data_IF_451702136315
#
_entry.id   IF_451702136315
#
_cell.length_a   1.000
_cell.length_b   1.000
_cell.length_c   1.000
_cell.angle_alpha   90.00
_cell.angle_beta   90.00
_cell.angle_gamma   90.00
#
_symmetry.space_group_name_H-M   'P 1'
#
loop_
_entity.id
_entity.type
_entity.pdbx_description
1 polymer ?
#
# COMPACT_ATOMS: atom_id res chain seq x y z
N UNK A 1 -64.69 6.61 3.06
CA UNK A 1 -65.37 6.65 3.99
C UNK A 1 -67.14 6.81 4.04
N UNK A 2 -67.68 6.50 4.79
CA UNK A 2 -69.22 6.60 4.27
C UNK A 2 -69.49 7.92 4.76
N UNK A 3 -70.51 8.35 3.01
CA UNK A 3 -71.13 9.89 3.30
C UNK A 3 -72.31 9.65 3.65
N UNK A 4 -72.71 10.37 4.86
CA UNK A 4 -74.02 10.51 5.80
C UNK A 4 -74.62 11.38 4.38
N UNK A 5 -75.02 11.08 3.26
CA UNK A 5 -75.85 11.92 2.80
C UNK A 5 -77.45 11.80 3.24
N UNK A 6 -77.83 11.99 4.26
CA UNK A 6 -79.19 11.92 4.42
C UNK A 6 -79.53 12.84 5.96
N UNK A 7 -78.71 12.83 6.14
CA UNK A 7 -78.94 14.15 7.31
C UNK A 7 -79.22 15.20 7.21
N UNK A 8 -80.67 15.46 7.73
CA UNK A 8 -81.51 16.27 7.20
C UNK A 8 -83.09 16.33 6.26
N UNK A 9 -82.91 14.54 5.46
CA UNK A 9 -84.23 14.98 5.12
C UNK A 9 -85.28 14.83 5.60
N UNK A 10 -86.30 15.78 5.97
CA UNK A 10 -87.61 15.61 6.73
C UNK A 10 -87.51 17.00 7.74
N UNK A 11 -86.45 17.74 7.78
CA UNK A 11 -86.50 19.02 8.40
C UNK A 11 -86.34 20.38 7.89
N UNK A 12 -86.16 20.32 6.98
CA UNK A 12 -85.50 21.31 6.11
C UNK A 12 -84.39 22.03 6.25
N UNK A 13 -83.96 21.40 7.16
CA UNK A 13 -82.34 22.23 7.48
C UNK A 13 -81.26 21.70 6.86
N UNK A 14 -80.75 22.15 6.12
CA UNK A 14 -79.11 22.27 5.87
C UNK A 14 -78.13 21.50 6.59
N UNK A 15 -78.34 20.33 7.20
CA UNK A 15 -77.24 20.22 7.95
C UNK A 15 -75.97 19.49 7.43
N UNK A 16 -75.38 19.40 6.40
CA UNK A 16 -74.20 19.19 5.04
C UNK A 16 -73.67 20.53 5.27
N UNK A 17 -74.35 21.44 5.14
CA UNK A 17 -73.99 23.06 5.04
C UNK A 17 -73.56 23.78 6.36
N UNK A 18 -74.33 23.02 7.41
CA UNK A 18 -74.23 23.32 9.22
C UNK A 18 -72.75 22.90 9.35
N UNK A 19 -72.60 21.56 9.10
CA UNK A 19 -71.05 20.59 9.20
C UNK A 19 -70.05 21.08 8.85
N UNK A 20 -70.55 21.33 7.48
CA UNK A 20 -68.92 22.53 6.83
C UNK A 20 -68.53 23.31 7.22
N UNK A 21 -69.44 24.10 7.51
CA UNK A 21 -69.31 25.40 7.93
C UNK A 21 -68.66 25.30 9.46
N UNK A 22 -69.17 24.25 10.39
CA UNK A 22 -68.24 24.22 11.77
C UNK A 22 -66.85 23.70 11.59
N UNK A 23 -66.59 22.36 10.24
CA UNK A 23 -65.40 22.27 9.92
C UNK A 23 -64.41 23.18 9.42
N UNK A 24 -65.04 24.22 8.78
CA UNK A 24 -64.15 25.03 8.68
C UNK A 24 -63.57 26.48 9.12
N UNK A 25 -64.88 26.27 10.48
CA UNK A 25 -64.58 27.31 11.53
C UNK A 25 -62.87 26.32 12.32
N UNK A 26 -63.46 25.18 12.57
CA UNK A 26 -62.30 24.37 13.60
C UNK A 26 -61.18 24.69 12.39
N UNK A 27 -61.30 24.64 11.63
CA UNK A 27 -59.99 24.48 10.31
C UNK A 27 -59.03 25.67 10.64
N UNK A 28 -60.06 26.90 10.65
CA UNK A 28 -59.60 28.26 10.57
C UNK A 28 -58.76 28.53 11.74
N UNK A 29 -59.01 28.13 13.27
CA UNK A 29 -58.18 27.78 14.15
C UNK A 29 -56.88 26.90 14.53
N UNK A 30 -56.64 26.31 13.61
CA UNK A 30 -55.41 25.47 12.90
C UNK A 30 -54.31 26.23 12.44
N UNK A 31 -54.65 27.42 11.55
CA UNK A 31 -54.06 28.20 10.88
C UNK A 31 -53.45 29.31 10.90
N UNK A 32 -53.36 29.55 12.06
CA UNK A 32 -52.11 30.51 13.12
C UNK A 32 -51.33 29.53 13.61
N UNK A 33 -51.50 28.01 14.10
CA UNK A 33 -50.29 27.02 14.53
C UNK A 33 -50.01 26.72 13.34
N UNK A 34 -50.51 26.48 11.99
CA UNK A 34 -49.68 26.24 11.13
C UNK A 34 -48.67 27.36 10.76
N UNK A 35 -48.79 28.93 10.45
CA UNK A 35 -48.39 29.35 10.25
C UNK A 35 -47.38 29.80 11.46
N UNK A 36 -47.15 29.39 12.50
CA UNK A 36 -45.78 29.43 13.77
C UNK A 36 -45.33 28.41 13.56
N UNK A 37 -45.81 27.00 13.03
CA UNK A 37 -44.78 25.71 12.37
C UNK A 37 -43.79 26.21 11.85
N UNK A 38 -43.96 26.86 10.46
CA UNK A 38 -43.73 27.60 9.51
C UNK A 38 -42.70 27.95 9.46
N UNK A 39 -42.85 29.53 10.43
CA UNK A 39 -41.92 30.60 10.98
C UNK A 39 -40.92 29.87 11.67
N UNK A 40 -40.89 28.68 12.75
CA UNK A 40 -40.45 28.20 13.44
C UNK A 40 -39.44 27.19 12.60
N UNK A 41 -39.54 26.55 11.63
CA UNK A 41 -39.27 25.60 10.61
C UNK A 41 -38.38 26.49 10.11
N UNK A 42 -38.92 28.10 9.09
CA UNK A 42 -37.85 28.35 8.64
C UNK A 42 -37.00 29.25 9.35
N UNK A 43 -36.75 29.58 10.84
CA UNK A 43 -35.81 29.86 11.62
C UNK A 43 -34.72 29.26 11.83
N UNK A 44 -35.12 28.30 12.05
CA UNK A 44 -34.46 26.85 12.34
C UNK A 44 -33.47 26.32 11.32
N UNK A 45 -34.51 25.94 10.16
CA UNK A 45 -33.08 26.19 8.36
C UNK A 45 -32.60 27.40 8.62
N UNK A 46 -32.60 28.80 8.54
CA UNK A 46 -31.62 29.72 8.75
C UNK A 46 -30.70 29.66 9.60
N UNK A 47 -30.75 29.27 11.16
CA UNK A 47 -29.79 28.76 12.14
C UNK A 47 -28.65 27.93 11.36
N UNK A 48 -29.60 26.82 10.71
CA UNK A 48 -28.86 25.70 10.30
C UNK A 48 -27.75 26.30 9.14
N UNK A 49 -27.95 27.60 8.31
CA UNK A 49 -27.40 27.95 7.13
C UNK A 49 -26.30 28.75 8.09
N UNK A 50 -26.74 29.32 8.95
CA UNK A 50 -25.54 30.36 9.73
C UNK A 50 -24.53 29.50 10.68
N UNK A 51 -25.04 28.59 10.58
CA UNK A 51 -23.84 27.45 11.63
C UNK A 51 -22.98 26.64 10.43
N UNK A 52 -24.00 26.20 9.40
CA UNK A 52 -22.72 25.97 8.21
C UNK A 52 -21.83 26.56 7.54
N UNK A 53 -21.62 28.42 7.70
CA UNK A 53 -21.44 29.29 7.38
C UNK A 53 -20.03 28.98 8.37
N UNK A 54 -20.62 28.88 9.73
CA UNK A 54 -19.58 29.51 10.51
C UNK A 54 -18.32 28.34 10.72
N UNK A 55 -19.13 27.19 10.23
CA UNK A 55 -18.04 26.02 10.53
C UNK A 55 -17.22 25.97 9.10
N UNK A 56 -17.88 26.38 8.29
CA UNK A 56 -16.74 26.73 7.08
C UNK A 56 -15.45 27.66 7.22
N UNK A 57 -15.94 28.75 7.39
CA UNK A 57 -15.13 29.59 8.05
C UNK A 57 -14.10 29.15 9.18
N UNK A 58 -14.70 28.31 10.26
CA UNK A 58 -13.65 27.72 11.00
C UNK A 58 -13.08 27.18 10.84
N UNK A 59 -13.34 26.37 9.83
CA UNK A 59 -12.26 25.37 9.06
C UNK A 59 -11.32 25.55 7.96
N UNK A 60 -11.61 27.12 7.07
CA UNK A 60 -10.73 27.65 6.42
C UNK A 60 -9.92 28.55 7.24
N UNK A 61 -10.05 29.05 8.53
CA UNK A 61 -9.50 29.63 9.67
C UNK A 61 -8.30 28.57 10.34
N UNK A 62 -8.72 27.43 10.25
CA UNK A 62 -7.92 26.40 10.89
C UNK A 62 -6.40 25.90 9.91
N UNK A 63 -7.17 25.91 8.70
CA UNK A 63 -6.35 25.64 7.75
C UNK A 63 -5.17 26.70 7.56
N UNK A 64 -5.37 27.94 7.74
CA UNK A 64 -4.31 29.11 7.67
C UNK A 64 -3.99 29.28 8.84
N UNK A 65 -4.23 28.54 10.30
CA UNK A 65 -3.31 28.61 11.21
C UNK A 65 -2.28 27.95 11.67
N UNK A 66 -2.07 27.12 10.65
CA UNK A 66 -0.87 25.83 10.20
C UNK A 66 0.21 26.81 10.11
N UNK A 67 1.23 26.70 11.38
CA UNK A 67 2.46 26.95 11.07
C UNK A 67 3.46 26.82 9.68
N UNK A 68 3.05 24.92 9.39
CA UNK A 68 3.81 24.50 8.16
C UNK A 68 3.62 24.99 6.87
N UNK A 69 2.27 25.71 6.63
CA UNK A 69 1.20 26.14 5.45
C UNK A 69 2.64 27.09 4.88
N UNK A 70 3.33 28.09 6.09
CA UNK A 70 4.10 29.05 5.40
C UNK A 70 5.70 28.46 5.75
N UNK A 71 6.29 27.21 6.29
CA UNK A 71 7.37 27.28 6.18
C UNK A 71 7.46 25.76 4.57
N UNK A 72 6.24 25.68 4.15
CA UNK A 72 6.34 24.93 3.34
C UNK A 72 7.13 25.41 1.73
N UNK A 73 8.20 24.78 1.55
CA UNK A 73 9.04 24.79 0.64
C UNK A 73 8.27 23.68 -0.66
N UNK A 74 8.85 24.11 -1.91
CA UNK A 74 8.88 23.42 -3.25
C UNK A 74 10.24 23.32 -3.87
N UNK A 75 10.12 21.92 -4.54
CA UNK A 75 10.74 21.66 -5.07
C UNK A 75 11.05 21.62 -6.79
N UNK A 76 11.99 22.25 -7.44
CA UNK A 76 11.98 21.97 -8.89
C UNK A 76 13.44 21.46 -9.24
N UNK A 77 13.07 20.72 -10.14
CA UNK A 77 14.18 20.08 -10.69
C UNK A 77 14.17 20.33 -12.38
N UNK A 78 15.79 20.49 -12.67
CA UNK A 78 16.00 20.57 -13.66
C UNK A 78 15.97 19.82 -14.94
N UNK A 79 15.91 18.20 -14.15
CA UNK A 79 16.29 17.19 -15.38
C UNK A 79 14.98 16.20 -14.90
N UNK A 80 14.74 15.33 -15.79
CA UNK A 80 13.45 14.37 -15.23
C UNK A 80 14.08 13.04 -14.67
N UNK A 81 15.67 13.08 -14.84
CA UNK A 81 16.09 11.87 -14.42
C UNK A 81 16.24 11.77 -13.02
N UNK A 82 15.84 12.64 -11.93
CA UNK A 82 15.75 12.52 -10.56
C UNK A 82 14.52 13.17 -9.84
N UNK A 83 13.42 12.90 -8.97
CA UNK A 83 13.02 13.76 -8.62
C UNK A 83 13.37 14.34 -6.88
N UNK A 84 12.86 15.05 -6.54
CA UNK A 84 13.33 15.91 -5.10
C UNK A 84 12.17 16.13 -4.37
N UNK A 85 12.05 15.32 -2.65
CA UNK A 85 10.62 16.16 -2.02
C UNK A 85 11.03 16.87 -1.23
N UNK A 86 10.52 17.97 -0.57
CA UNK A 86 10.95 18.48 0.38
C UNK A 86 10.07 18.46 1.83
N UNK A 87 10.80 18.75 2.99
CA UNK A 87 10.00 18.54 4.10
C UNK A 87 9.81 19.98 4.67
N UNK A 88 9.11 20.52 5.81
CA UNK A 88 9.19 21.56 6.51
C UNK A 88 10.49 22.43 6.91
N UNK A 89 11.36 21.08 7.49
CA UNK A 89 12.75 22.33 8.14
C UNK A 89 13.59 22.46 6.56
N UNK A 90 12.93 22.21 5.69
CA UNK A 90 14.11 22.39 4.34
C UNK A 90 14.73 23.63 4.02
N UNK A 91 15.80 24.05 3.80
CA UNK A 91 16.40 25.75 3.78
C UNK A 91 16.26 25.33 2.11
N UNK A 92 15.99 26.67 2.00
CA UNK A 92 15.86 27.32 0.62
C UNK A 92 17.12 27.15 -0.25
N UNK A 93 17.57 27.19 -1.28
CA UNK A 93 19.13 27.39 -2.06
C UNK A 93 18.93 26.28 -3.10
N UNK A 94 19.54 26.62 -3.72
CA UNK A 94 20.05 25.82 -5.36
C UNK A 94 20.96 24.64 -4.77
N UNK A 95 20.84 23.31 -5.11
CA UNK A 95 21.37 22.24 -5.23
C UNK A 95 22.02 21.73 -6.23
N UNK A 96 23.21 21.06 -6.35
CA UNK A 96 23.71 20.77 -7.57
C UNK A 96 24.09 19.56 -7.33
N UNK A 97 23.42 18.24 -7.99
CA UNK A 97 23.92 17.15 -7.61
C UNK A 97 24.31 16.05 -8.62
N UNK A 98 24.92 15.30 -8.26
CA UNK A 98 25.98 14.76 -9.38
C UNK A 98 25.54 13.31 -8.85
N UNK A 99 25.11 12.37 -10.20
CA UNK A 99 25.00 10.68 -9.82
C UNK A 99 26.10 10.35 -10.63
N UNK A 100 27.13 10.10 -9.46
CA UNK A 100 28.53 8.68 -9.92
C UNK A 100 27.97 7.08 -10.58
N UNK A 101 26.87 7.03 -9.95
CA UNK A 101 26.81 5.47 -9.61
C UNK A 101 25.36 5.20 -9.48
N UNK A 102 24.02 4.23 -9.87
CA UNK A 102 23.03 3.85 -9.80
C UNK A 102 23.20 3.06 -9.06
N UNK A 103 21.74 2.53 -7.92
CA UNK A 103 21.92 1.30 -7.45
C UNK A 103 21.91 0.31 -8.11
N UNK A 104 22.13 -0.80 -7.96
CA UNK A 104 21.90 -1.99 -8.98
C UNK A 104 21.53 -2.96 -7.85
N UNK A 105 20.45 -3.73 -8.32
CA UNK A 105 20.09 -5.10 -7.49
C UNK A 105 20.64 -6.45 -7.55
N UNK A 106 21.26 -6.90 -6.30
CA UNK A 106 22.49 -7.89 -6.33
C UNK A 106 21.64 -9.17 -7.47
N UNK A 107 22.53 -10.23 -7.40
CA UNK A 107 22.40 -11.33 -8.60
C UNK A 107 23.20 -12.32 -7.87
N UNK A 108 22.83 -13.54 -7.39
CA UNK A 108 23.50 -14.47 -6.88
C UNK A 108 23.36 -15.52 -8.06
N UNK A 109 24.50 -16.55 -8.28
CA UNK A 109 24.16 -17.57 -9.13
C UNK A 109 25.25 -18.79 -8.94
N UNK A 110 24.52 -20.00 -8.92
CA UNK A 110 25.21 -21.40 -7.94
C UNK A 110 26.95 -21.51 -9.09
N UNK A 111 28.03 -21.73 -8.05
CA UNK A 111 29.28 -21.85 -8.91
C UNK A 111 29.35 -23.23 -9.43
N UNK A 112 28.55 -24.62 -8.84
CA UNK A 112 27.86 -25.47 -9.62
C UNK A 112 27.06 -25.78 -10.61
N UNK A 113 27.15 -26.49 -11.97
CA UNK A 113 25.90 -26.44 -12.34
C UNK A 113 25.76 -27.95 -12.30
N UNK A 114 24.01 -28.16 -12.73
CA UNK A 114 23.30 -29.56 -12.73
C UNK A 114 23.04 -29.79 -14.30
N UNK A 115 23.19 -31.10 -14.63
CA UNK A 115 23.14 -31.63 -15.65
C UNK A 115 21.01 -32.14 -15.94
N UNK A 116 20.85 -32.26 -14.76
CA UNK A 116 19.30 -32.02 -14.73
C UNK A 116 18.57 -31.47 -13.65
N UNK A 117 18.11 -30.26 -14.34
CA UNK A 117 17.42 -29.43 -13.42
C UNK A 117 16.29 -30.11 -12.26
N UNK A 118 15.59 -31.08 -12.42
CA UNK A 118 15.22 -32.10 -11.39
C UNK A 118 15.58 -33.25 -10.57
N UNK A 119 16.98 -33.24 -10.82
CA UNK A 119 17.91 -34.47 -9.62
C UNK A 119 17.65 -33.34 -8.69
N UNK A 120 17.26 -34.00 -7.28
CA UNK A 120 17.70 -33.81 -6.18
C UNK A 120 18.96 -33.21 -5.25
N UNK A 121 19.13 -32.29 -5.28
CA UNK A 121 20.41 -31.73 -4.53
C UNK A 121 20.85 -32.32 -3.20
N UNK A 122 20.10 -31.69 -2.41
CA UNK A 122 20.21 -32.67 -0.57
C UNK A 122 19.32 -34.14 -0.12
N UNK A 123 20.18 -34.74 0.43
CA UNK A 123 20.14 -35.85 1.24
C UNK A 123 19.27 -35.78 2.20
N UNK A 124 19.22 -34.31 3.05
CA UNK A 124 17.94 -35.05 3.94
C UNK A 124 17.42 -33.46 3.93
N UNK A 125 16.04 -33.70 4.44
CA UNK A 125 15.38 -32.28 5.04
C UNK A 125 15.78 -30.94 5.44
N UNK A 126 15.78 -29.98 4.82
CA UNK A 126 16.95 -28.66 5.31
C UNK A 126 16.06 -27.19 5.16
N UNK A 127 16.26 -26.27 5.55
CA UNK A 127 15.81 -25.10 5.80
C UNK A 127 16.52 -23.82 4.91
N UNK A 128 15.81 -22.99 3.93
CA UNK A 128 17.07 -22.35 3.29
C UNK A 128 16.45 -20.85 4.45
N UNK A 129 17.27 -19.87 4.71
CA UNK A 129 16.87 -19.02 5.58
C UNK A 129 18.05 -18.06 3.90
N UNK A 130 16.96 -16.86 3.67
CA UNK A 130 17.57 -15.59 3.34
C UNK A 130 17.32 -14.38 4.06
N UNK A 131 18.82 -14.21 4.41
CA UNK A 131 18.77 -12.53 4.94
C UNK A 131 18.92 -11.19 3.94
N UNK A 132 17.77 -10.76 3.85
CA UNK A 132 18.24 -9.66 3.21
C UNK A 132 19.29 -8.54 4.58
N UNK A 133 19.77 -7.50 3.50
CA UNK A 133 20.05 -6.11 4.54
C UNK A 133 19.00 -5.15 4.81
N UNK A 134 19.62 -4.14 5.27
CA UNK A 134 18.68 -3.19 5.79
C UNK A 134 17.47 -3.12 6.95
N UNK A 135 18.10 -4.41 8.00
CA UNK A 135 17.59 -4.99 9.20
C UNK A 135 16.19 -5.06 8.74
N UNK A 136 15.72 -6.13 7.64
CA UNK A 136 14.99 -6.45 7.62
C UNK A 136 14.94 -7.86 8.04
N UNK A 137 13.70 -8.61 8.47
CA UNK A 137 13.55 -10.14 8.89
C UNK A 137 14.15 -11.04 8.00
N UNK A 138 14.68 -11.84 8.49
CA UNK A 138 15.03 -13.53 7.76
C UNK A 138 13.93 -14.28 7.36
N UNK A 139 13.80 -14.24 6.18
CA UNK A 139 12.53 -15.88 6.13
C UNK A 139 13.57 -16.95 5.93
N UNK A 140 12.15 -18.09 5.79
CA UNK A 140 12.93 -19.59 6.65
C UNK A 140 12.20 -19.94 5.39
N UNK A 141 12.60 -21.28 4.78
CA UNK A 141 11.85 -21.78 3.30
C UNK A 141 12.18 -23.25 3.66
N UNK A 142 11.16 -24.11 4.04
CA UNK A 142 11.36 -25.35 4.00
C UNK A 142 11.76 -26.51 2.47
N UNK A 143 12.92 -26.93 2.50
CA UNK A 143 13.35 -27.80 1.40
C UNK A 143 13.43 -29.10 1.77
N UNK A 144 11.92 -30.38 1.36
CA UNK A 144 12.77 -31.40 1.45
C UNK A 144 13.59 -32.68 0.69
N UNK A 145 14.17 -32.93 1.19
CA UNK A 145 14.95 -33.93 0.13
C UNK A 145 14.36 -33.90 -1.09
N UNK A 146 13.01 -34.77 -0.76
CA UNK A 146 12.78 -35.11 -2.37
C UNK A 146 12.36 -33.53 -3.31
N UNK A 147 12.00 -32.70 -2.83
CA UNK A 147 11.98 -30.96 -3.64
C UNK A 147 13.51 -30.36 -3.18
N UNK A 148 14.22 -30.88 -3.65
CA UNK A 148 15.68 -30.09 -3.14
C UNK A 148 15.94 -30.24 -4.86
N UNK A 149 15.40 -30.58 -5.80
CA UNK A 149 15.99 -29.81 -7.29
C UNK A 149 15.81 -28.40 -7.67
N UNK A 150 16.47 -28.36 -8.19
CA UNK A 150 16.73 -26.56 -8.87
C UNK A 150 15.33 -26.44 -9.04
N UNK A 151 14.50 -26.64 -9.91
CA UNK A 151 12.80 -26.42 -10.19
C UNK A 151 12.17 -26.54 -8.70
N UNK A 152 12.86 -27.61 -7.93
CA UNK A 152 12.01 -27.20 -6.76
C UNK A 152 12.80 -25.94 -5.50
N UNK A 153 13.51 -25.92 -5.75
CA UNK A 153 14.13 -25.05 -5.01
C UNK A 153 13.51 -23.72 -5.78
N UNK A 154 13.61 -23.32 -6.52
CA UNK A 154 13.21 -21.75 -7.26
C UNK A 154 11.57 -21.82 -6.88
N UNK A 155 10.71 -22.61 -7.44
CA UNK A 155 9.36 -22.52 -6.85
C UNK A 155 9.06 -22.79 -5.49
N UNK A 156 10.06 -22.98 -4.14
CA UNK A 156 9.70 -22.66 -3.10
C UNK A 156 10.18 -21.15 -3.15
N UNK A 157 11.64 -20.60 -3.37
CA UNK A 157 11.79 -19.27 -2.90
C UNK A 157 10.78 -18.45 -3.09
N UNK A 158 10.46 -18.57 -4.68
CA UNK A 158 9.49 -17.78 -5.32
C UNK A 158 7.88 -18.11 -4.81
N UNK A 159 7.48 -18.87 -4.40
CA UNK A 159 6.30 -19.16 -3.44
C UNK A 159 6.60 -18.16 -1.72
N UNK A 160 7.78 -18.11 -1.32
CA UNK A 160 8.09 -17.40 0.09
C UNK A 160 8.41 -16.18 0.19
N UNK A 161 8.20 -15.33 -1.07
CA UNK A 161 7.89 -13.91 -1.50
C UNK A 161 8.88 -13.30 -0.32
N UNK A 162 10.20 -13.58 -0.70
CA UNK A 162 11.50 -13.23 0.34
C UNK A 162 11.97 -12.12 -0.16
N UNK A 163 11.57 -11.31 -0.89
CA UNK A 163 11.85 -10.06 -1.80
C UNK A 163 12.67 -10.63 -2.65
N UNK A 164 13.09 -11.66 -3.24
CA UNK A 164 13.87 -12.28 -3.98
C UNK A 164 13.13 -13.20 -4.99
N UNK A 165 13.02 -13.14 -6.42
CA UNK A 165 12.70 -14.19 -7.40
C UNK A 165 14.17 -14.76 -7.94
N UNK A 166 14.04 -16.23 -8.26
CA UNK A 166 14.89 -17.36 -8.50
C UNK A 166 14.32 -17.85 -9.92
N UNK A 167 15.71 -17.91 -10.88
CA UNK A 167 15.31 -18.83 -11.92
C UNK A 167 16.34 -19.72 -12.15
N UNK A 168 15.98 -20.41 -13.18
CA UNK A 168 16.99 -21.75 -13.84
C UNK A 168 18.01 -20.73 -14.56
N UNK A 169 19.15 -20.63 -15.52
CA UNK A 169 19.40 -20.34 -16.37
C UNK A 169 20.24 -21.64 -17.23
N UNK A 170 20.37 -21.56 -18.50
CA UNK A 170 20.95 -22.75 -18.86
C UNK A 170 22.19 -22.38 -19.02
N UNK A 171 23.32 -22.95 -19.09
CA UNK A 171 24.61 -22.16 -19.30
C UNK A 171 25.38 -23.01 -20.44
N UNK A 172 24.19 -23.78 -21.41
CA UNK A 172 25.26 -23.94 -22.35
C UNK A 172 25.27 -25.92 -22.13
N UNK A 173 25.74 -26.91 -23.11
CA UNK A 173 26.63 -28.46 -22.82
C UNK A 173 25.28 -28.94 -21.83
N UNK A 174 23.52 -28.93 -22.00
CA UNK A 174 22.94 -29.26 -21.02
C UNK A 174 22.73 -28.73 -19.63
N UNK A 175 23.66 -27.85 -19.14
CA UNK A 175 24.08 -27.75 -17.71
C UNK A 175 23.28 -26.61 -17.23
N UNK A 176 22.51 -26.75 -15.88
CA UNK A 176 21.81 -26.20 -15.49
C UNK A 176 22.24 -25.15 -14.27
N UNK A 177 22.17 -23.79 -14.11
CA UNK A 177 22.27 -22.95 -12.32
C UNK A 177 20.96 -22.55 -12.09
N UNK A 178 20.74 -22.36 -10.61
CA UNK A 178 20.12 -21.80 -10.45
C UNK A 178 20.79 -20.11 -9.95
N UNK A 179 19.90 -19.35 -10.59
CA UNK A 179 20.64 -17.65 -10.61
C UNK A 179 19.16 -16.90 -9.44
N UNK A 180 19.64 -16.53 -8.52
CA UNK A 180 18.52 -15.56 -7.58
C UNK A 180 18.83 -13.95 -7.46
N UNK A 181 18.02 -13.21 -8.01
CA UNK A 181 17.94 -11.89 -7.86
C UNK A 181 16.66 -10.93 -6.74
N UNK A 182 17.51 -10.05 -5.93
CA UNK A 182 17.23 -9.34 -5.27
C UNK A 182 16.31 -8.11 -6.12
N UNK A 183 14.72 -8.30 -5.31
CA UNK A 183 13.47 -7.78 -6.53
C UNK A 183 14.38 -6.14 -6.54
N UNK A 184 14.56 -5.76 -5.07
CA UNK A 184 14.67 -4.46 -4.92
C UNK A 184 16.70 -3.59 -5.20
N UNK A 185 16.73 -2.86 -5.62
CA UNK A 185 18.41 -2.08 -6.01
C UNK A 185 18.60 -2.02 -4.58
N UNK A 186 20.01 -1.93 -4.47
CA UNK A 186 20.73 -1.40 -3.14
C UNK A 186 20.92 -2.23 -2.12
N UNK A 187 22.19 -1.54 -1.75
CA UNK A 187 22.98 -2.98 -0.75
C UNK A 187 21.92 -2.99 0.37
N UNK A 188 21.12 -2.48 1.36
CA UNK A 188 20.08 -2.97 1.87
C UNK A 188 19.56 -4.33 1.31
N UNK A 189 19.49 -4.65 -0.03
CA UNK A 189 18.68 -5.45 -0.23
C UNK A 189 20.06 -6.92 -0.77
N UNK A 190 21.13 -6.66 -0.15
CA UNK A 190 21.98 -7.40 -0.21
C UNK A 190 21.65 -9.06 0.33
N UNK A 191 21.83 -10.04 -0.03
CA UNK A 191 21.37 -11.30 0.39
C UNK A 191 22.13 -12.02 1.49
N UNK A 192 22.07 -12.52 2.12
CA UNK A 192 23.03 -13.44 2.40
C UNK A 192 21.95 -15.32 2.82
N UNK A 193 22.57 -16.49 2.01
CA UNK A 193 22.09 -17.29 2.32
C UNK A 193 22.36 -18.86 2.94
N UNK A 194 21.62 -19.23 3.82
CA UNK A 194 22.42 -20.07 4.69
C UNK A 194 21.34 -21.19 4.96
N UNK A 195 22.06 -22.47 4.59
CA UNK A 195 21.30 -23.70 4.63
C UNK A 195 21.74 -24.36 5.67
N UNK A 196 20.01 -25.32 6.79
CA UNK A 196 20.66 -26.14 8.09
C UNK A 196 19.93 -27.48 7.58
N UNK A 197 20.24 -28.43 8.11
CA UNK A 197 19.65 -29.70 7.96
C UNK A 197 20.39 -30.53 7.53
N UNK A 198 20.89 -29.90 5.47
CA UNK A 198 22.12 -30.39 4.52
C UNK A 198 23.03 -29.92 4.33
N UNK A 199 24.18 -30.21 4.46
CA UNK A 199 25.40 -29.76 4.58
C UNK A 199 25.76 -29.65 2.63
N UNK A 200 25.28 -30.49 1.99
CA UNK A 200 25.57 -30.78 0.13
C UNK A 200 24.34 -29.58 -0.43
N UNK A 201 23.11 -29.69 0.17
CA UNK A 201 22.69 -27.71 -0.20
C UNK A 201 23.12 -26.77 0.27
N UNK A 202 23.98 -26.65 1.36
CA UNK A 202 24.84 -25.43 1.85
C UNK A 202 26.05 -25.03 1.17
N UNK A 203 26.40 -26.19 0.98
CA UNK A 203 27.65 -26.31 -0.12
C UNK A 203 27.09 -25.89 -1.53
N UNK A 204 26.08 -26.04 -1.94
CA UNK A 204 25.75 -26.08 -3.27
C UNK A 204 24.84 -24.28 -3.31
N UNK A 205 24.32 -23.42 -2.06
CA UNK A 205 23.55 -22.54 -2.38
C UNK A 205 23.69 -21.27 -0.99
N UNK A 206 24.87 -21.63 -0.59
CA UNK A 206 25.16 -21.06 0.68
C UNK A 206 26.18 -20.21 0.46
N UNK A 207 25.49 -18.68 0.85
CA UNK A 207 26.08 -17.46 0.35
C UNK A 207 26.58 -16.14 2.07
N UNK A 208 27.70 -16.28 2.38
CA UNK A 208 27.75 -16.00 3.34
C UNK A 208 28.31 -13.97 3.59
N UNK A 209 27.31 -13.10 2.51
CA UNK A 209 27.83 -11.95 1.67
C UNK A 209 28.76 -11.27 2.55
N UNK A 210 29.82 -12.35 1.30
CA UNK A 210 31.29 -11.47 1.03
C UNK A 210 31.00 -12.27 -0.17
N UNK A 211 31.91 -11.26 -1.41
CA UNK A 211 32.12 -11.23 -2.56
C UNK A 211 33.21 -12.75 -2.57
N UNK A 212 33.09 -13.57 -3.44
CA UNK A 212 34.69 -14.33 -3.79
C UNK A 212 35.03 -14.90 -2.44
N UNK A 213 34.57 -15.21 -1.33
CA UNK A 213 34.62 -16.65 -0.56
C UNK A 213 34.28 -17.62 -0.92
N UNK A 214 35.80 -18.56 -0.24
CA UNK A 214 35.98 -20.01 -1.11
C UNK A 214 34.59 -20.45 -0.56
N UNK A 215 34.06 -20.73 0.72
CA UNK A 215 32.57 -21.20 1.33
C UNK A 215 31.57 -21.23 0.69
N UNK A 216 31.56 -19.78 -0.07
CA UNK A 216 30.07 -20.16 -0.76
C UNK A 216 29.56 -20.84 -1.55
N UNK A 217 28.80 -21.24 -1.89
CA UNK A 217 28.55 -22.68 -3.11
C UNK A 217 27.76 -21.14 -3.94
N UNK A 218 27.59 -20.09 -3.62
CA UNK A 218 27.02 -19.19 -4.82
C UNK A 218 28.13 -17.73 -4.82
N UNK A 219 28.10 -17.37 -6.55
CA UNK A 219 28.62 -16.64 -6.63
C UNK A 219 27.68 -15.02 -7.19
N UNK A 220 28.58 -13.97 -6.89
CA UNK A 220 27.72 -12.39 -7.20
C UNK A 220 27.51 -12.42 -8.81
N UNK A 221 26.70 -12.40 -9.37
CA UNK A 221 27.06 -12.01 -10.79
C UNK A 221 26.88 -10.47 -11.09
N UNK A 222 26.19 -10.08 -10.40
CA UNK A 222 25.48 -8.76 -10.36
C UNK A 222 25.89 -8.17 -8.72
N UNK A 223 27.08 -7.43 -8.31
CA UNK A 223 27.10 -7.13 -6.84
C UNK A 223 25.95 -6.04 -6.65
N UNK A 224 25.19 -6.00 -5.25
CA UNK A 224 24.34 -5.17 -4.58
C UNK A 224 25.28 -3.28 -4.65
N UNK A 225 24.78 -2.22 -5.13
CA UNK A 225 25.53 -1.48 -5.36
C UNK A 225 24.67 -0.30 -4.76
N UNK A 226 25.26 0.47 -3.75
CA UNK A 226 24.27 2.06 -3.29
C UNK A 226 24.65 2.94 -3.69
N UNK A 227 23.57 3.77 -4.42
CA UNK A 227 23.58 5.14 -5.07
C UNK A 227 24.80 5.51 -4.18
N UNK A 228 25.47 6.34 -5.02
CA UNK A 228 26.27 7.50 -4.74
C UNK A 228 25.76 8.81 -5.07
N UNK A 229 25.85 9.54 -4.64
CA UNK A 229 25.38 10.95 -4.96
C UNK A 229 26.06 11.83 -3.82
N UNK A 230 26.85 12.68 -5.17
CA UNK A 230 27.47 13.72 -4.55
C UNK A 230 26.84 15.39 -4.52
N UNK A 231 26.45 15.65 -3.02
CA UNK A 231 25.61 16.94 -2.96
C UNK A 231 26.78 18.16 -2.84
N UNK A 232 27.01 19.02 -3.85
CA UNK A 232 27.68 20.30 -3.88
C UNK A 232 26.51 21.49 -3.29
#
# INVERSE_FOLDING_TARGET
MASISTLGVGSGLDLSSILDSLEAAEKSTLTPISKQQSSYTAKLSAYGTLKSALESFQTANTALNKADLFTATSTTSSSSAFSATTTGSAIAGKYTISVSQLAQAQTLTTKISQKDSKAAIATSDSVLTIQQGGGKDPVTIDISAANSSLSGIRDAINNAKAGVSASIINVGNGEYRLSITANDTGNDNAMKLSVSGDSALESFMGYNGTSGDSGNGMIESVTAQKRQTDSQ
#
